data_IF_633879923404
#
_entry.id   IF_633879923404
#
_cell.length_a   1.000
_cell.length_b   1.000
_cell.length_c   1.000
_cell.angle_alpha   90.00
_cell.angle_beta   90.00
_cell.angle_gamma   90.00
#
_symmetry.space_group_name_H-M   'P 1'
#
loop_
_entity.id
_entity.type
_entity.pdbx_description
1 polymer ?
#
# COMPACT_ATOMS: atom_id res chain seq x y z
N UNK A 1 -16.36 -2.55 -12.02
CA UNK A 1 -16.06 -2.69 -10.93
C UNK A 1 -15.88 -1.55 -9.90
N UNK A 2 -16.11 -0.12 -9.18
CA UNK A 2 -15.88 0.18 -8.72
C UNK A 2 -15.37 0.58 -7.47
N UNK A 3 -14.96 -0.65 -6.39
CA UNK A 3 -14.91 -1.07 -5.60
C UNK A 3 -14.94 -2.37 -4.93
N UNK A 4 -14.23 -2.52 -4.33
CA UNK A 4 -14.59 -4.10 -3.61
C UNK A 4 -14.17 -4.22 -1.88
N UNK A 5 -15.64 -4.40 -1.28
CA UNK A 5 -15.80 -4.93 0.20
C UNK A 5 -15.04 -5.91 0.23
N UNK A 6 -14.85 -6.43 0.85
CA UNK A 6 -14.96 -7.67 1.57
C UNK A 6 -14.78 -8.08 3.17
N UNK A 7 -15.41 -9.09 3.78
CA UNK A 7 -15.73 -9.31 5.24
C UNK A 7 -15.21 -10.73 5.18
N UNK A 8 -14.92 -11.22 6.91
CA UNK A 8 -14.71 -12.14 7.11
C UNK A 8 -13.75 -12.65 8.40
N UNK A 9 -13.16 -13.94 8.73
CA UNK A 9 -12.01 -14.26 9.53
C UNK A 9 -10.88 -14.30 8.72
N UNK A 10 -10.21 -15.13 9.37
CA UNK A 10 -8.73 -15.73 8.85
C UNK A 10 -8.60 -15.76 7.28
N UNK A 11 -9.27 -16.93 7.15
CA UNK A 11 -9.15 -17.46 5.65
C UNK A 11 -9.50 -16.83 4.58
N UNK A 12 -10.73 -16.13 4.73
CA UNK A 12 -11.43 -14.89 3.61
C UNK A 12 -10.38 -13.46 4.06
N UNK A 13 -9.94 -12.86 4.92
CA UNK A 13 -9.28 -11.62 4.76
C UNK A 13 -8.20 -12.49 3.98
N UNK A 14 -7.27 -13.58 3.65
CA UNK A 14 -6.62 -14.28 3.00
C UNK A 14 -7.30 -14.09 1.36
N UNK A 15 -7.81 -14.49 1.00
CA UNK A 15 -8.46 -15.21 -0.43
C UNK A 15 -8.83 -13.41 -0.35
N UNK A 16 -9.48 -12.66 0.21
CA UNK A 16 -10.22 -11.38 -0.28
C UNK A 16 -9.19 -10.25 -0.48
N UNK A 17 -7.93 -10.28 0.11
CA UNK A 17 -6.40 -9.25 0.50
C UNK A 17 -5.71 -9.66 -0.57
N UNK A 18 -5.86 -10.62 -1.09
CA UNK A 18 -4.67 -11.43 -2.40
C UNK A 18 -5.49 -10.82 -3.64
N UNK A 19 -6.73 -10.89 -4.08
CA UNK A 19 -7.71 -9.94 -4.82
C UNK A 19 -7.37 -9.05 -4.61
N UNK A 20 -7.44 -8.20 -3.41
CA UNK A 20 -7.31 -6.31 -3.62
C UNK A 20 -5.88 -6.19 -4.06
N UNK A 21 -5.12 -6.86 -3.52
CA UNK A 21 -3.52 -6.75 -4.04
C UNK A 21 -3.15 -6.59 -5.68
N UNK A 22 -3.93 -7.14 -5.90
CA UNK A 22 -3.95 -7.93 -7.48
C UNK A 22 -4.05 -6.07 -8.29
N UNK A 23 -5.01 -5.65 -7.44
CA UNK A 23 -5.69 -4.13 -8.03
C UNK A 23 -4.74 -2.88 -7.95
N UNK A 24 -4.47 -1.62 -8.96
CA UNK A 24 -4.25 -0.94 -8.99
C UNK A 24 -4.14 -0.32 -6.91
N UNK A 25 -3.22 0.90 -6.84
CA UNK A 25 -3.30 1.71 -5.66
C UNK A 25 -4.23 2.63 -6.37
N UNK A 26 -4.80 3.42 -5.48
CA UNK A 26 -5.97 4.32 -5.61
C UNK A 26 -7.03 3.02 -5.95
N UNK A 27 -7.61 2.20 -6.07
CA UNK A 27 -8.97 1.53 -6.51
C UNK A 27 -9.42 1.15 -5.20
N UNK A 28 -10.43 1.65 -4.89
CA UNK A 28 -11.05 1.54 -3.51
C UNK A 28 -11.28 0.20 -3.12
N UNK A 29 -10.50 -0.15 -1.91
CA UNK A 29 -10.47 -1.11 -1.17
C UNK A 29 -10.49 -1.14 0.22
N UNK A 30 -11.65 -2.10 0.66
CA UNK A 30 -11.83 -2.49 2.29
C UNK A 30 -12.33 -3.69 2.87
N UNK A 31 -11.68 -4.32 3.73
CA UNK A 31 -11.91 -5.59 4.29
C UNK A 31 -12.19 -5.37 5.48
N UNK A 32 -13.73 -5.75 5.95
CA UNK A 32 -13.53 -5.77 7.39
C UNK A 32 -13.12 -7.62 7.70
N UNK A 33 -12.77 -7.25 9.09
CA UNK A 33 -11.74 -8.58 9.34
C UNK A 33 -11.94 -8.72 10.68
N UNK A 34 -12.06 -9.80 11.03
CA UNK A 34 -11.94 -10.29 12.68
C UNK A 34 -10.10 -10.48 13.17
N UNK A 35 -9.55 -9.97 12.15
CA UNK A 35 -7.65 -10.09 12.36
C UNK A 35 -7.50 -8.41 12.19
N UNK A 36 -8.29 -7.40 12.13
CA UNK A 36 -7.91 -6.23 11.73
C UNK A 36 -7.72 -5.44 13.26
N UNK A 37 -7.48 -5.66 13.96
CA UNK A 37 -7.04 -5.42 15.33
C UNK A 37 -5.13 -5.91 15.94
N UNK A 38 -4.56 -7.05 15.14
CA UNK A 38 -3.64 -7.38 15.06
C UNK A 38 -2.73 -7.14 13.47
N UNK A 39 -1.32 -7.67 13.68
CA UNK A 39 -0.86 -7.72 12.35
C UNK A 39 -1.85 -7.80 11.21
N UNK A 40 -1.55 -6.79 10.62
CA UNK A 40 -2.42 -6.90 9.18
C UNK A 40 -1.02 -6.48 7.88
N UNK A 41 -0.12 -6.47 8.21
CA UNK A 41 1.12 -6.47 7.32
C UNK A 41 0.96 -7.63 6.03
N UNK A 42 0.85 -8.91 6.49
CA UNK A 42 0.61 -10.03 5.31
C UNK A 42 -0.82 -9.48 4.70
N UNK A 43 -1.88 -9.22 5.26
CA UNK A 43 -2.65 -8.82 4.40
C UNK A 43 -2.43 -7.64 3.27
N UNK A 44 -2.49 -6.98 3.65
CA UNK A 44 -2.18 -5.89 3.20
C UNK A 44 -1.07 -5.39 1.83
N UNK A 45 0.21 -5.63 2.44
CA UNK A 45 1.50 -5.96 1.76
C UNK A 45 1.34 -4.21 1.41
N UNK A 46 2.34 -4.30 -0.09
CA UNK A 46 2.24 -3.02 -0.73
C UNK A 46 0.91 -2.12 -1.42
N UNK A 47 -0.25 -2.32 -0.59
CA UNK A 47 -1.39 -1.89 -1.28
C UNK A 47 -2.15 -1.14 -0.01
N UNK A 48 -2.88 -0.44 -0.73
CA UNK A 48 -3.81 0.46 0.40
C UNK A 48 -5.15 0.11 0.59
N UNK A 49 -5.11 -1.37 1.23
CA UNK A 49 -6.25 -1.75 1.46
C UNK A 49 -7.12 -1.29 3.25
N UNK A 50 -8.39 -0.53 2.78
CA UNK A 50 -8.34 -0.24 4.16
C UNK A 50 -8.59 -1.65 5.30
N UNK A 51 -8.09 -1.91 6.42
CA UNK A 51 -8.75 -3.15 6.83
C UNK A 51 -9.61 -2.21 8.22
N UNK A 52 -10.71 -2.79 8.61
CA UNK A 52 -11.37 -2.79 9.50
C UNK A 52 -11.61 -3.74 10.74
N UNK A 53 -11.76 -3.57 11.82
CA UNK A 53 -11.80 -4.90 12.64
C UNK A 53 -13.50 -4.81 12.89
N UNK A 54 -14.01 -5.70 12.58
CA UNK A 54 -15.56 -6.37 12.72
C UNK A 54 -15.76 -6.53 14.15
N UNK A 55 -14.75 -6.71 15.55
CA UNK A 55 -14.92 -5.77 16.65
C UNK A 55 -15.80 -7.72 17.60
N UNK A 56 -16.47 -8.20 16.51
CA UNK A 56 -16.74 -9.19 16.90
C UNK A 56 -16.94 -10.34 15.83
N UNK A 57 -17.57 -12.13 15.79
CA UNK A 57 -17.16 -12.68 14.93
C UNK A 57 -18.12 -12.37 13.73
N UNK A 58 -17.96 -12.52 12.56
CA UNK A 58 -18.79 -12.74 10.95
C UNK A 58 -19.91 -14.13 11.32
N UNK A 59 -19.90 -14.09 12.37
CA UNK A 59 -21.36 -15.18 12.42
C UNK A 59 -22.44 -14.35 12.60
N UNK A 60 -23.12 -14.12 11.37
CA UNK A 60 -25.07 -13.53 11.46
C UNK A 60 -24.64 -12.10 11.62
N UNK A 61 -26.00 -11.48 11.93
CA UNK A 61 -26.39 -10.27 12.17
C UNK A 61 -26.78 -9.77 13.68
N UNK A 62 -26.11 -9.35 14.21
CA UNK A 62 -25.92 -8.59 15.99
C UNK A 62 -26.08 -7.26 15.40
N UNK A 63 -26.36 -6.83 16.81
CA UNK A 63 -26.21 -5.17 16.67
C UNK A 63 -24.95 -4.45 16.70
N UNK A 64 -23.65 -5.00 16.79
CA UNK A 64 -22.59 -4.83 16.92
C UNK A 64 -22.05 -4.86 14.96
N UNK A 65 -22.50 -6.20 14.79
CA UNK A 65 -22.22 -6.27 13.42
C UNK A 65 -23.05 -5.77 12.41
N UNK A 66 -24.21 -4.98 12.56
CA UNK A 66 -25.27 -4.04 11.61
C UNK A 66 -24.24 -3.00 11.63
N UNK A 67 -23.83 -2.28 13.04
CA UNK A 67 -23.31 -1.10 12.94
C UNK A 67 -21.97 -0.75 12.15
N UNK A 68 -21.19 -2.12 12.37
CA UNK A 68 -19.63 -1.92 12.05
C UNK A 68 -20.00 -2.12 10.34
N UNK A 69 -20.46 -3.30 9.94
CA UNK A 69 -20.92 -3.70 8.55
C UNK A 69 -21.27 -2.13 7.68
N UNK A 70 -22.46 -1.59 7.98
CA UNK A 70 -23.01 -0.46 8.03
C UNK A 70 -22.27 0.67 7.73
N UNK A 71 -21.07 0.85 8.51
CA UNK A 71 -20.17 1.71 8.24
C UNK A 71 -19.19 1.46 7.14
N UNK A 72 -18.40 0.25 7.19
CA UNK A 72 -17.68 -0.27 6.13
C UNK A 72 -18.71 -0.20 4.53
N UNK A 73 -19.93 -0.32 4.49
CA UNK A 73 -20.89 -0.22 3.22
C UNK A 73 -20.82 1.20 2.93
N UNK A 74 -20.78 1.96 3.64
CA UNK A 74 -20.69 3.99 4.11
C UNK A 74 -19.26 4.38 3.82
N UNK A 75 -18.27 3.57 4.19
CA UNK A 75 -16.87 3.76 4.11
C UNK A 75 -16.23 3.66 2.13
N UNK A 76 -16.92 2.54 1.80
CA UNK A 76 -16.65 2.09 0.46
C UNK A 76 -18.03 3.06 -0.48
N UNK A 77 -18.51 3.07 -0.05
CA UNK A 77 -19.48 4.04 -1.00
C UNK A 77 -18.90 5.64 -1.58
N UNK A 78 -18.36 6.19 -0.23
CA UNK A 78 -18.11 7.45 -0.02
C UNK A 78 -16.44 7.46 -1.05
N UNK A 79 -15.78 6.12 -0.97
CA UNK A 79 -14.66 6.16 -1.92
C UNK A 79 -15.05 5.98 -3.47
N UNK A 80 -16.34 5.35 -3.97
CA UNK A 80 -16.50 4.83 -4.99
C UNK A 80 -17.40 6.28 -5.54
N UNK A 81 -17.63 7.02 -4.58
CA UNK A 81 -18.75 7.99 -5.30
C UNK A 81 -18.21 9.66 -5.38
N UNK A 82 -17.32 9.37 -4.09
CA UNK A 82 -16.45 10.94 -4.71
C UNK A 82 -15.12 10.77 -4.85
N UNK A 83 -14.68 10.84 -6.30
CA UNK A 83 -13.22 10.81 -7.03
C UNK A 83 -12.38 12.12 -6.37
N UNK A 84 -11.01 11.26 -6.59
CA UNK A 84 -9.91 12.17 -6.03
C UNK A 84 -9.53 13.16 -7.40
N UNK A 85 -9.56 13.79 -7.07
CA UNK A 85 -9.10 14.73 -8.79
C UNK A 85 -7.50 14.40 -8.91
N UNK A 86 -7.33 13.88 -10.40
CA UNK A 86 -5.63 13.94 -10.54
C UNK A 86 -4.93 15.23 -10.47
N UNK A 87 -3.97 15.45 -9.58
CA UNK A 87 -3.29 16.92 -9.72
C UNK A 87 -1.61 16.21 -10.65
N UNK A 88 -2.22 16.85 -12.00
CA UNK A 88 -1.31 16.65 -12.50
C UNK A 88 0.24 18.01 -13.20
N UNK A 89 1.75 18.22 -12.26
CA UNK A 89 2.00 19.53 -12.47
C UNK A 89 2.74 19.34 -14.06
N UNK A 90 2.47 18.26 -14.46
CA UNK A 90 3.30 17.89 -15.99
C UNK A 90 4.66 17.57 -15.61
N UNK A 91 5.56 17.44 -14.29
CA UNK A 91 6.58 16.68 -13.64
C UNK A 91 6.30 15.39 -14.29
N UNK A 92 7.67 15.03 -14.38
CA UNK A 92 8.11 13.23 -14.62
C UNK A 92 8.34 12.27 -12.86
N UNK A 93 7.06 11.45 -12.53
CA UNK A 93 6.91 10.72 -10.94
C UNK A 93 8.23 9.84 -11.14
N UNK A 94 9.17 10.32 -10.24
CA UNK A 94 10.09 9.13 -10.28
C UNK A 94 10.29 8.57 -8.71
N UNK A 95 10.21 7.52 -8.50
CA UNK A 95 10.82 6.80 -6.83
C UNK A 95 12.09 6.89 -6.74
N UNK A 96 12.21 7.18 -5.14
CA UNK A 96 13.44 6.89 -4.52
C UNK A 96 13.19 5.98 -3.59
N UNK A 97 14.74 5.28 -3.31
CA UNK A 97 14.37 4.60 -1.94
C UNK A 97 15.47 5.21 -1.07
N UNK A 98 15.33 5.56 0.51
CA UNK A 98 15.83 6.60 1.19
C UNK A 98 16.13 5.44 2.79
N UNK A 99 17.29 5.49 3.15
CA UNK A 99 17.13 5.48 4.92
C UNK A 99 18.46 4.98 5.28
N UNK A 100 18.40 5.54 6.38
CA UNK A 100 19.63 6.69 7.79
C UNK A 100 20.63 6.89 6.73
N UNK A 101 21.65 6.67 6.54
CA UNK A 101 22.67 7.65 6.03
C UNK A 101 22.59 8.07 4.69
N UNK A 102 21.58 7.45 4.21
CA UNK A 102 21.74 8.16 2.14
C UNK A 102 20.53 9.00 2.33
N UNK A 103 20.41 9.75 3.62
CA UNK A 103 19.23 10.84 3.34
C UNK A 103 19.73 12.06 2.97
N UNK A 104 20.76 12.96 3.37
CA UNK A 104 21.42 13.95 2.97
C UNK A 104 21.65 13.33 1.26
N UNK A 105 21.94 12.49 0.84
CA UNK A 105 22.13 12.49 -1.03
C UNK A 105 20.72 12.40 -1.36
N UNK A 106 19.47 11.75 -0.71
CA UNK A 106 18.45 11.88 -1.62
C UNK A 106 17.90 13.07 -1.38
N UNK A 107 18.23 13.98 -0.39
CA UNK A 107 17.55 15.44 -0.29
C UNK A 107 18.42 15.98 -1.51
N UNK A 108 19.73 16.02 -1.54
CA UNK A 108 19.90 16.72 -2.62
C UNK A 108 20.03 16.42 -4.07
N UNK A 109 19.32 15.26 -4.14
CA UNK A 109 19.23 14.59 -5.74
C UNK A 109 17.64 15.45 -5.95
N UNK A 110 16.87 15.36 -4.91
CA UNK A 110 15.64 15.71 -4.85
C UNK A 110 15.50 17.30 -5.50
N UNK A 111 16.26 18.09 -4.83
CA UNK A 111 16.33 18.98 -4.91
C UNK A 111 17.10 19.85 -6.41
N UNK A 112 17.85 19.00 -6.86
CA UNK A 112 18.68 18.88 -8.37
C UNK A 112 17.39 18.66 -9.47
N UNK A 113 16.29 17.88 -9.03
CA UNK A 113 15.73 17.49 -9.72
C UNK A 113 13.93 18.03 -9.63
N UNK A 114 13.67 18.60 -8.73
CA UNK A 114 12.41 19.64 -8.10
C UNK A 114 11.40 20.42 -9.24
N UNK A 115 12.40 21.22 -10.32
CA UNK A 115 11.87 21.55 -11.26
C UNK A 115 11.46 20.51 -12.82
N UNK A 116 12.30 19.46 -12.70
CA UNK A 116 11.28 18.22 -13.84
C UNK A 116 10.50 17.44 -13.25
N UNK A 117 10.60 16.72 -11.98
CA UNK A 117 10.35 15.48 -11.79
C UNK A 117 9.35 15.55 -9.98
N UNK A 118 8.81 14.80 -10.17
CA UNK A 118 7.58 14.70 -9.02
C UNK A 118 8.55 13.69 -8.02
N UNK A 119 9.14 13.92 -7.45
CA UNK A 119 9.88 12.76 -6.50
C UNK A 119 9.13 11.74 -5.39
N UNK A 120 9.01 10.67 -5.41
CA UNK A 120 8.47 9.75 -4.20
C UNK A 120 9.49 9.46 -3.30
N UNK A 121 9.70 9.63 -2.21
CA UNK A 121 10.39 8.51 -1.35
C UNK A 121 9.76 7.54 -0.85
N UNK A 122 10.38 6.48 -0.95
CA UNK A 122 10.71 5.37 -0.03
C UNK A 122 11.38 4.92 0.49
N UNK A 123 11.10 4.65 2.12
CA UNK A 123 11.77 4.23 3.05
C UNK A 123 12.12 3.13 2.79
N UNK A 124 13.87 2.90 2.99
CA UNK A 124 14.41 1.03 2.56
C UNK A 124 14.40 0.39 3.37
N UNK A 125 13.45 0.03 3.81
CA UNK A 125 13.19 -1.26 5.39
C UNK A 125 12.25 -2.40 5.23
N UNK A 126 12.45 -2.66 4.10
CA UNK A 126 11.73 -4.01 3.61
C UNK A 126 10.12 -3.80 2.69
N UNK A 127 9.93 -2.89 3.59
CA UNK A 127 8.73 -2.78 2.70
C UNK A 127 8.24 -1.46 1.49
N UNK A 128 9.37 -0.89 1.81
CA UNK A 128 9.62 0.46 1.04
C UNK A 128 9.88 0.16 -0.45
N UNK A 129 11.00 -0.53 -0.56
CA UNK A 129 11.15 -1.33 -2.35
C UNK A 129 9.93 -1.51 -2.50
N UNK A 130 9.44 -2.36 -2.17
CA UNK A 130 8.05 -3.16 -2.24
C UNK A 130 6.75 -2.20 -2.63
N UNK A 131 6.70 -1.47 -2.71
CA UNK A 131 5.43 -0.11 -2.44
C UNK A 131 6.39 0.87 -3.63
N UNK A 132 7.24 0.92 -3.91
CA UNK A 132 7.79 1.41 -5.08
C UNK A 132 7.76 1.03 -6.11
N UNK A 133 7.86 -0.63 -6.07
CA UNK A 133 7.95 -1.76 -7.05
C UNK A 133 6.38 -1.52 -7.48
N UNK A 134 5.76 -1.73 -6.56
CA UNK A 134 4.29 -1.95 -6.87
C UNK A 134 3.38 -0.59 -7.49
N UNK A 135 4.19 0.62 -7.38
CA UNK A 135 3.75 2.14 -8.06
C UNK A 135 4.35 2.27 -9.43
N UNK A 136 5.44 1.17 -9.54
CA UNK A 136 6.03 0.88 -11.19
C UNK A 136 5.03 0.13 -11.54
N UNK A 137 4.98 -1.45 -11.19
CA UNK A 137 3.75 -1.71 -11.74
C UNK A 137 2.36 -1.85 -12.34
N UNK A 138 2.01 -0.73 -11.40
CA UNK A 138 1.11 0.43 -12.12
C UNK A 138 0.89 1.43 -12.56
N UNK A 139 1.81 1.74 -12.57
CA UNK A 139 2.10 2.59 -14.11
C UNK A 139 2.19 3.80 -13.26
N UNK A 140 2.20 4.31 -11.99
CA UNK A 140 2.21 5.46 -11.62
C UNK A 140 4.06 6.29 -11.30
N UNK A 141 5.08 5.56 -12.05
CA UNK A 141 6.50 5.74 -11.86
C UNK A 141 6.92 5.76 -13.23
N UNK A 142 7.36 6.91 -13.77
CA UNK A 142 8.19 6.54 -15.05
C UNK A 142 9.37 5.95 -14.65
N UNK A 143 9.97 6.47 -13.82
CA UNK A 143 11.57 6.13 -13.25
C UNK A 143 11.96 5.94 -11.72
N UNK A 144 12.93 5.29 -11.71
CA UNK A 144 13.32 4.81 -10.23
C UNK A 144 14.75 5.10 -10.30
N UNK A 145 14.87 5.46 -8.90
CA UNK A 145 16.65 5.99 -8.36
C UNK A 145 16.99 4.80 -7.08
N UNK A 146 17.20 3.79 -7.13
CA UNK A 146 17.09 3.13 -6.14
C UNK A 146 19.02 3.42 -5.60
N UNK A 147 18.86 4.83 -4.52
CA UNK A 147 20.56 5.09 -3.85
C UNK A 147 20.32 4.06 -2.71
N UNK A 148 19.56 3.46 -1.77
CA UNK A 148 19.54 2.78 -1.02
C UNK A 148 19.52 1.11 -1.35
N UNK A 149 20.66 0.76 -1.60
CA UNK A 149 20.34 -0.92 -1.69
C UNK A 149 20.46 -1.61 -0.87
N UNK A 150 20.52 -1.30 0.55
CA UNK A 150 20.14 -2.13 1.70
C UNK A 150 19.31 -3.49 1.54
N UNK A 151 18.31 -3.14 1.14
CA UNK A 151 16.64 -4.68 0.64
C UNK A 151 17.57 -5.22 0.43
N UNK A 152 18.15 -5.18 -0.94
CA UNK A 152 18.84 -5.73 -2.10
C UNK A 152 20.08 -7.01 -1.46
N UNK A 153 20.58 -5.83 -0.60
CA UNK A 153 21.73 -6.83 -0.04
C UNK A 153 21.35 -7.24 1.51
N UNK A 154 20.51 -7.03 1.98
CA UNK A 154 19.81 -8.14 2.76
C UNK A 154 19.37 -9.13 2.48
N UNK A 155 18.38 -9.00 1.47
CA UNK A 155 17.89 -10.42 0.72
C UNK A 155 19.13 -11.48 0.11
N UNK A 156 20.16 -10.62 -0.56
CA UNK A 156 21.60 -11.51 -1.18
C UNK A 156 22.37 -12.38 0.12
N UNK A 157 22.48 -11.20 1.02
CA UNK A 157 23.72 -12.19 2.26
C UNK A 157 22.88 -11.75 3.31
N UNK A 158 21.18 -12.30 3.47
CA UNK A 158 21.00 -12.29 4.71
C UNK A 158 20.80 -11.19 6.49
N UNK A 159 20.51 -10.24 5.71
CA UNK A 159 20.19 -9.16 6.61
C UNK A 159 18.54 -8.99 7.12
N UNK A 160 18.59 -8.38 8.02
CA UNK A 160 17.43 -8.06 8.37
C UNK A 160 16.15 -6.99 8.11
N UNK A 161 16.12 -6.57 6.78
CA UNK A 161 15.58 -5.53 6.22
C UNK A 161 14.88 -6.65 4.55
N UNK A 162 15.24 -7.29 4.59
CA UNK A 162 15.25 -8.18 2.76
C UNK A 162 14.08 -7.23 2.04
N UNK A 163 14.08 -7.22 1.05
CA UNK A 163 13.20 -7.29 -0.17
C UNK A 163 12.67 -8.48 -0.86
N UNK A 164 11.71 -8.56 -1.42
CA UNK A 164 11.39 -9.91 -1.56
C UNK A 164 12.01 -10.56 -2.55
N UNK A 165 12.50 -11.86 -3.12
CA UNK A 165 12.54 -13.22 -3.86
C UNK A 165 12.11 -12.72 -5.49
N UNK A 166 11.14 -12.03 -5.84
CA UNK A 166 10.47 -12.25 -6.81
C UNK A 166 11.01 -11.18 -8.12
N UNK A 167 11.83 -10.52 -7.59
CA UNK A 167 12.45 -9.33 -8.45
C UNK A 167 13.93 -8.82 -9.15
#
# INVERSE_FOLDING_TARGET
VAGILGMGGSGNSTIVTAAMRALPIGFPKLMVSTLASGNVAPFVGPSDITMMHSVSDVAGLNAISRKVIGNAAHAIAGMVLNSVPEVSDGKMPVGMTMFGVTTACVSQIRQMLDNTCECFVFHATGTGGHCMEKLIDSGYLAAAIDITTTEVADHLFGGILPCTDDR
#
